data_IF_692357326844
#
_entry.id   IF_692357326844
#
_cell.length_a   1.000
_cell.length_b   1.000
_cell.length_c   1.000
_cell.angle_alpha   90.00
_cell.angle_beta   90.00
_cell.angle_gamma   90.00
#
_symmetry.space_group_name_H-M   'P 1'
#
loop_
_entity.id
_entity.type
_entity.pdbx_description
1 polymer ?
#
# COMPACT_ATOMS: atom_id res chain seq x y z
N UNK A 1 -47.99 -32.75 -9.46
CA UNK A 1 -47.09 -32.60 -10.89
C UNK A 1 -46.85 -30.49 -10.43
N UNK A 2 -47.26 -29.53 -9.38
CA UNK A 2 -46.78 -28.39 -9.14
C UNK A 2 -46.03 -28.22 -7.89
N UNK A 3 -45.80 -29.28 -7.34
CA UNK A 3 -44.57 -29.37 -6.08
C UNK A 3 -43.12 -29.61 -6.71
N UNK A 4 -43.13 -30.48 -8.14
CA UNK A 4 -41.99 -30.88 -8.66
C UNK A 4 -41.65 -29.50 -9.69
N UNK A 5 -42.44 -28.19 -10.19
CA UNK A 5 -41.80 -27.50 -10.94
C UNK A 5 -41.16 -26.29 -10.09
N UNK A 6 -41.45 -26.30 -8.75
CA UNK A 6 -41.25 -25.47 -7.42
C UNK A 6 -39.62 -25.77 -7.21
N UNK A 7 -39.65 -27.28 -7.00
CA UNK A 7 -37.59 -27.71 -6.99
C UNK A 7 -36.95 -27.74 -8.00
N UNK A 8 -37.36 -27.39 -9.34
CA UNK A 8 -36.56 -26.94 -10.55
C UNK A 8 -36.27 -25.47 -10.61
N UNK A 9 -37.02 -25.03 -9.86
CA UNK A 9 -37.25 -23.21 -9.86
C UNK A 9 -35.50 -23.08 -8.79
N UNK A 10 -35.88 -23.71 -7.72
CA UNK A 10 -34.42 -23.05 -6.75
C UNK A 10 -33.14 -24.06 -7.13
N UNK A 11 -33.05 -25.00 -8.35
CA UNK A 11 -32.02 -25.40 -8.31
C UNK A 11 -31.00 -23.92 -9.49
N UNK A 12 -31.89 -23.72 -10.44
CA UNK A 12 -31.17 -22.70 -10.91
C UNK A 12 -30.45 -21.47 -10.37
N UNK A 13 -31.05 -21.08 -9.36
CA UNK A 13 -30.66 -19.80 -9.20
C UNK A 13 -29.10 -19.75 -8.30
N UNK A 14 -28.45 -21.19 -7.77
CA UNK A 14 -27.66 -21.37 -7.50
C UNK A 14 -25.80 -21.34 -8.03
N UNK A 15 -26.40 -21.07 -9.29
CA UNK A 15 -25.26 -21.32 -10.29
C UNK A 15 -24.01 -19.63 -10.61
N UNK A 16 -23.89 -18.90 -9.22
CA UNK A 16 -23.37 -17.75 -9.25
C UNK A 16 -21.73 -18.19 -9.06
N UNK A 17 -21.25 -18.39 -10.15
CA UNK A 17 -19.95 -18.82 -10.26
C UNK A 17 -18.99 -17.59 -10.37
N UNK A 18 -18.37 -17.10 -9.49
CA UNK A 18 -17.58 -15.65 -9.30
C UNK A 18 -16.19 -16.20 -10.56
N UNK A 19 -16.51 -15.37 -11.80
CA UNK A 19 -15.83 -15.29 -13.00
C UNK A 19 -14.55 -14.60 -12.25
N UNK A 20 -13.49 -15.29 -12.65
CA UNK A 20 -12.08 -14.55 -13.05
C UNK A 20 -12.07 -13.38 -14.15
N UNK A 21 -12.06 -12.15 -13.49
CA UNK A 21 -11.52 -11.12 -14.20
C UNK A 21 -10.92 -10.35 -14.41
N UNK A 22 -9.60 -10.53 -15.44
CA UNK A 22 -8.72 -9.69 -15.61
C UNK A 22 -8.72 -7.67 -15.18
N UNK A 23 -8.17 -7.57 -14.33
CA UNK A 23 -7.97 -6.34 -14.29
C UNK A 23 -6.42 -5.73 -14.77
N UNK A 24 -6.72 -5.15 -15.92
CA UNK A 24 -5.37 -4.81 -16.75
C UNK A 24 -5.45 -2.66 -16.47
N UNK A 25 -4.47 -2.80 -15.62
CA UNK A 25 -3.76 -1.36 -14.73
C UNK A 25 -2.53 -1.21 -14.96
N UNK A 26 -1.95 -0.79 -16.50
CA UNK A 26 -0.27 -1.25 -16.12
C UNK A 26 0.18 -0.47 -15.00
N UNK A 27 0.02 0.66 -14.31
CA UNK A 27 0.49 1.14 -12.96
C UNK A 27 0.33 0.53 -11.92
N UNK A 28 -0.89 -0.52 -11.99
CA UNK A 28 -1.44 -0.81 -10.36
C UNK A 28 -0.26 -2.68 -10.85
N UNK A 29 -0.48 -2.99 -11.78
CA UNK A 29 0.05 -4.15 -12.08
C UNK A 29 1.60 -3.97 -11.29
N UNK A 30 2.43 -2.84 -11.98
CA UNK A 30 3.82 -2.46 -11.49
C UNK A 30 3.59 -2.49 -10.08
N UNK A 31 3.23 -1.67 -9.74
CA UNK A 31 3.03 -1.54 -8.07
C UNK A 31 2.49 -2.95 -7.56
N UNK A 32 1.50 -3.55 -7.73
CA UNK A 32 1.51 -5.07 -7.18
C UNK A 32 2.37 -6.10 -7.22
N UNK A 33 2.88 -5.67 -8.44
CA UNK A 33 4.15 -7.01 -8.59
C UNK A 33 5.47 -6.76 -7.84
N UNK A 34 5.42 -5.27 -7.58
CA UNK A 34 6.77 -5.20 -6.71
C UNK A 34 6.53 -5.04 -5.49
N UNK A 35 5.73 -4.90 -4.71
CA UNK A 35 5.60 -5.03 -3.26
C UNK A 35 6.50 -6.36 -2.75
N UNK A 36 6.91 -5.81 -2.24
CA UNK A 36 7.83 -7.15 -1.02
C UNK A 36 7.37 -7.18 -0.08
N UNK A 37 7.13 -6.40 0.54
CA UNK A 37 6.69 -5.72 2.43
C UNK A 37 5.67 -5.59 2.58
N UNK A 38 5.05 -5.75 3.40
CA UNK A 38 3.59 -4.93 4.25
C UNK A 38 4.29 -4.57 5.02
N UNK A 39 4.65 -3.41 5.18
CA UNK A 39 4.93 -2.92 6.95
C UNK A 39 4.08 -3.04 8.04
N UNK A 40 2.93 -2.07 7.97
CA UNK A 40 1.29 -2.18 8.14
C UNK A 40 0.67 -2.02 7.64
N UNK A 41 -0.66 -2.81 8.27
CA UNK A 41 -1.80 -3.28 7.40
C UNK A 41 -2.77 -2.45 8.47
N UNK A 42 -4.05 -1.29 8.14
CA UNK A 42 -4.82 -0.76 9.58
C UNK A 42 -4.24 -0.15 10.26
N UNK A 43 -3.05 0.53 10.60
CA UNK A 43 -2.33 1.33 11.40
C UNK A 43 -2.86 2.52 11.81
N UNK A 44 -3.59 2.54 12.93
CA UNK A 44 -4.74 3.63 13.15
C UNK A 44 -3.90 4.89 13.97
N UNK A 45 -4.24 5.92 13.51
CA UNK A 45 -3.95 7.05 14.05
C UNK A 45 -4.82 7.93 14.59
N UNK A 46 -4.63 9.10 15.49
CA UNK A 46 -6.17 10.09 15.72
C UNK A 46 -7.29 9.39 16.26
N UNK A 47 -7.10 8.44 17.23
CA UNK A 47 -7.80 7.69 18.02
C UNK A 47 -9.14 6.82 16.81
N UNK A 48 -8.02 6.13 15.76
CA UNK A 48 -8.91 5.66 14.62
C UNK A 48 -9.82 6.62 13.50
N UNK A 49 -9.55 7.91 13.78
CA UNK A 49 -10.44 8.62 12.74
C UNK A 49 -9.12 8.62 11.42
N UNK A 50 -8.01 8.22 11.45
CA UNK A 50 -7.57 7.54 10.10
C UNK A 50 -6.47 6.41 10.56
N UNK A 51 -6.49 5.63 8.89
CA UNK A 51 -5.53 3.98 9.32
C UNK A 51 -4.93 4.39 7.96
N UNK A 52 -3.48 3.98 8.34
CA UNK A 52 -2.56 3.81 7.10
C UNK A 52 -2.37 2.34 6.66
N UNK A 53 -2.03 2.32 5.73
CA UNK A 53 -1.82 1.02 5.25
C UNK A 53 -0.34 1.34 4.15
N UNK A 54 0.45 0.50 4.74
CA UNK A 54 2.29 0.98 4.52
C UNK A 54 2.88 -0.23 3.72
N UNK A 55 3.43 -0.23 2.32
CA UNK A 55 3.89 -1.11 1.61
C UNK A 55 5.68 -0.84 1.32
N UNK A 56 6.15 -1.94 1.68
CA UNK A 56 7.48 -1.52 1.07
C UNK A 56 7.38 -1.67 -0.56
N UNK A 57 8.05 -1.41 -1.39
CA UNK A 57 7.86 -1.44 -2.95
C UNK A 57 9.97 -1.35 -3.55
N UNK A 58 10.28 -2.64 -4.41
CA UNK A 58 11.11 -2.29 -5.34
C UNK A 58 10.92 -2.06 -6.26
N UNK A 59 11.10 -0.48 -6.33
CA UNK A 59 11.39 0.69 -7.36
C UNK A 59 12.22 0.74 -8.28
N UNK A 60 12.08 -0.56 -9.40
CA UNK A 60 13.12 0.02 -10.40
C UNK A 60 12.89 1.26 -11.48
N UNK A 61 11.80 1.66 -11.75
CA UNK A 61 11.53 2.64 -12.37
C UNK A 61 11.59 3.99 -11.91
N UNK A 62 11.88 4.03 -10.67
CA UNK A 62 12.29 5.31 -9.60
C UNK A 62 14.03 4.91 -9.77
N UNK A 63 14.65 4.10 -10.08
CA UNK A 63 16.38 4.21 -9.88
C UNK A 63 16.52 4.95 -11.10
N UNK A 64 17.06 6.15 -10.45
CA UNK A 64 18.36 6.99 -11.71
C UNK A 64 19.23 6.12 -12.31
N UNK A 65 19.18 6.42 -13.62
CA UNK A 65 20.80 5.98 -14.08
C UNK A 65 22.15 6.29 -13.71
N UNK A 66 22.25 7.52 -12.62
CA UNK A 66 23.53 7.47 -12.04
C UNK A 66 23.54 7.09 -10.66
N UNK A 67 22.71 6.54 -10.60
CA UNK A 67 22.34 5.47 -9.06
C UNK A 67 23.29 4.72 -9.02
N UNK A 68 24.06 3.71 -9.98
CA UNK A 68 24.56 2.55 -9.90
C UNK A 68 25.89 3.15 -10.07
N UNK A 69 26.40 3.76 -9.09
CA UNK A 69 27.99 3.47 -8.69
C UNK A 69 28.43 2.25 -8.18
N UNK A 70 28.63 1.06 -8.98
CA UNK A 70 29.11 -0.35 -8.24
C UNK A 70 28.57 -1.19 -7.63
N UNK A 71 27.21 -0.99 -7.41
CA UNK A 71 26.11 -1.92 -6.35
C UNK A 71 25.22 -2.02 -7.33
N UNK A 72 24.32 -3.48 -7.58
CA UNK A 72 23.18 -4.42 -7.82
C UNK A 72 21.93 -3.47 -6.61
N UNK A 73 21.98 -2.37 -6.43
CA UNK A 73 21.57 -2.38 -5.60
C UNK A 73 19.95 -1.70 -5.89
N UNK A 74 18.69 -2.27 -5.64
CA UNK A 74 17.29 -1.92 -6.10
C UNK A 74 16.64 -0.92 -5.09
N UNK A 75 16.95 0.56 -5.50
CA UNK A 75 16.07 1.16 -4.92
C UNK A 75 14.96 1.08 -4.32
N UNK A 76 14.12 1.06 -3.03
CA UNK A 76 12.98 1.04 -2.80
C UNK A 76 12.25 2.29 -2.60
N UNK A 77 10.85 2.16 -2.45
CA UNK A 77 10.20 3.13 -1.82
C UNK A 77 9.07 2.40 -1.16
N UNK A 78 8.45 3.35 -0.26
CA UNK A 78 7.39 3.38 0.29
C UNK A 78 6.15 4.20 -0.10
N UNK A 79 5.02 2.92 -0.28
CA UNK A 79 3.31 3.08 -0.62
C UNK A 79 2.63 3.53 0.69
N UNK A 80 1.60 4.77 1.14
CA UNK A 80 1.68 5.09 1.73
C UNK A 80 -0.03 5.47 1.60
N UNK A 81 -0.94 4.76 1.92
CA UNK A 81 -2.35 5.09 1.28
C UNK A 81 -2.86 5.15 3.03
N UNK A 82 -4.05 6.38 3.15
CA UNK A 82 -4.37 7.26 4.59
C UNK A 82 -5.68 7.19 4.00
N UNK A 83 -6.54 6.47 4.67
CA UNK A 83 -8.22 6.53 4.73
C UNK A 83 -9.06 6.76 6.18
N UNK A 84 -9.77 7.59 5.61
CA UNK A 84 -10.48 8.18 7.15
C UNK A 84 -11.27 6.60 8.22
N UNK A 85 -11.62 5.86 7.25
CA UNK A 85 -12.20 4.68 7.87
C UNK A 85 -12.18 3.47 8.06
N UNK A 86 -10.76 3.38 7.42
CA UNK A 86 -10.06 2.05 7.34
C UNK A 86 -10.87 1.07 6.15
N UNK A 87 -11.89 1.30 5.33
CA UNK A 87 -12.02 0.89 4.42
C UNK A 87 -11.61 1.98 2.83
N UNK A 88 -10.91 1.48 1.83
CA UNK A 88 -11.20 2.00 0.73
C UNK A 88 -11.92 2.43 -0.16
N UNK A 89 -13.45 2.12 0.42
CA UNK A 89 -14.32 2.58 -0.77
C UNK A 89 -14.91 4.15 -0.16
N UNK A 90 -14.42 4.67 0.18
CA UNK A 90 -15.16 5.87 0.64
C UNK A 90 -13.84 6.56 -0.26
N UNK A 91 -12.71 7.11 0.74
CA UNK A 91 -12.10 7.91 0.22
C UNK A 91 -10.73 7.73 0.89
N UNK A 92 -9.13 7.20 -0.22
CA UNK A 92 -8.01 7.09 0.14
C UNK A 92 -7.18 8.13 -0.84
N UNK A 93 -5.96 8.51 0.17
CA UNK A 93 -4.92 9.24 -0.37
C UNK A 93 -3.55 8.52 -0.13
N UNK A 94 -3.27 8.28 -1.54
CA UNK A 94 -1.77 7.75 -1.76
C UNK A 94 -0.36 8.35 -1.67
N UNK A 95 0.63 8.22 -0.64
CA UNK A 95 1.77 8.62 -1.18
C UNK A 95 2.61 7.86 -1.26
N UNK A 96 3.67 8.25 -2.03
CA UNK A 96 4.96 7.55 -2.58
C UNK A 96 6.26 8.15 -1.92
N UNK A 97 6.81 7.26 -0.86
CA UNK A 97 8.33 8.24 -0.62
C UNK A 97 9.67 7.01 -1.57
N UNK A 98 9.99 7.53 -2.31
CA UNK A 98 11.26 7.31 -3.36
C UNK A 98 12.88 7.27 -2.89
N UNK A 99 13.55 6.48 -3.47
CA UNK A 99 15.04 6.61 -2.99
C UNK A 99 15.36 6.40 -2.01
N UNK A 100 14.91 5.40 -1.53
CA UNK A 100 15.59 4.82 -0.15
C UNK A 100 16.20 3.87 -0.24
N UNK A 101 17.27 3.28 0.25
CA UNK A 101 17.71 2.02 0.71
C UNK A 101 17.84 1.67 1.97
N UNK A 102 17.50 0.22 1.85
CA UNK A 102 16.26 -0.44 2.66
C UNK A 102 15.70 0.09 4.02
N UNK A 103 14.68 0.75 3.41
CA UNK A 103 14.14 1.67 4.30
C UNK A 103 13.31 0.59 5.47
N UNK A 104 13.37 1.08 6.92
CA UNK A 104 12.79 0.36 7.74
C UNK A 104 11.95 2.34 8.92
N UNK A 105 10.81 1.87 8.75
CA UNK A 105 10.29 3.27 9.31
C UNK A 105 10.39 2.66 11.05
N UNK A 106 10.42 3.90 11.42
CA UNK A 106 10.76 4.44 12.76
C UNK A 106 10.51 4.23 13.85
N UNK A 107 9.26 5.20 13.67
CA UNK A 107 8.40 6.13 14.27
C UNK A 107 7.46 7.02 13.16
N UNK A 108 5.77 6.63 13.59
CA UNK A 108 4.74 7.24 13.27
C UNK A 108 4.56 8.17 14.16
N UNK A 109 4.28 9.44 14.42
CA UNK A 109 3.80 10.47 15.17
C UNK A 109 3.34 11.41 14.72
N UNK A 110 1.48 11.08 15.59
CA UNK A 110 0.31 12.44 15.12
C UNK A 110 0.90 13.66 15.44
N UNK A 111 0.68 14.74 15.03
CA UNK A 111 0.78 16.21 15.03
C UNK A 111 -0.39 16.90 15.21
N UNK A 112 -0.75 17.77 14.45
CA UNK A 112 -2.23 18.68 13.96
C UNK A 112 -2.89 17.57 13.40
N UNK A 113 -4.30 17.37 13.74
CA UNK A 113 -5.24 16.43 12.80
C UNK A 113 -5.42 17.57 11.51
N UNK A 114 -4.93 16.59 10.30
CA UNK A 114 -4.79 15.18 10.00
C UNK A 114 -3.57 15.24 9.50
N UNK A 115 -2.39 15.59 10.34
CA UNK A 115 -1.22 15.76 9.76
C UNK A 115 -0.26 15.27 10.45
N UNK A 116 0.78 14.27 9.91
CA UNK A 116 1.79 13.36 11.17
C UNK A 116 2.88 13.07 10.31
N UNK A 117 4.06 12.81 10.96
CA UNK A 117 5.11 12.64 10.29
C UNK A 117 5.55 11.42 10.53
N UNK A 118 5.98 10.45 9.21
CA UNK A 118 6.64 9.13 9.69
C UNK A 118 7.84 9.72 9.49
N UNK A 119 9.47 8.85 10.14
CA UNK A 119 10.29 8.72 10.65
C UNK A 119 11.13 7.57 9.87
N UNK A 120 11.46 7.66 8.66
CA UNK A 120 12.05 6.06 7.89
C UNK A 120 13.78 6.19 8.04
N UNK A 121 14.35 5.37 8.72
CA UNK A 121 15.49 4.91 8.79
C UNK A 121 16.26 4.36 7.12
N UNK A 122 16.73 4.77 6.28
CA UNK A 122 17.27 4.29 5.09
C UNK A 122 19.05 4.34 5.11
N UNK A 123 19.50 3.31 4.08
CA UNK A 123 21.32 3.56 4.02
C UNK A 123 21.61 2.33 3.83
N UNK A 124 23.17 2.08 3.54
CA UNK A 124 23.67 1.08 3.77
C UNK A 124 23.94 0.94 5.34
N UNK A 125 24.00 -0.51 6.05
CA UNK A 125 24.10 -1.07 7.29
C UNK A 125 25.12 -0.14 8.27
N UNK A 126 25.98 0.29 7.62
CA UNK A 126 27.29 1.26 8.31
C UNK A 126 26.81 2.84 8.11
N UNK A 127 26.05 3.13 7.14
CA UNK A 127 25.78 5.07 6.99
C UNK A 127 23.94 4.83 6.98
N UNK A 128 23.75 4.78 7.64
CA UNK A 128 22.36 4.64 7.86
C UNK A 128 21.88 5.93 8.35
N UNK A 129 20.67 6.40 7.86
CA UNK A 129 20.20 8.13 8.47
C UNK A 129 18.63 7.67 8.71
N UNK A 130 18.15 9.05 9.55
CA UNK A 130 17.28 9.03 9.62
C UNK A 130 16.42 9.96 9.18
N UNK A 131 15.39 10.15 8.13
CA UNK A 131 14.51 11.37 7.13
C UNK A 131 13.61 11.22 8.18
N UNK A 132 12.82 12.24 7.89
CA UNK A 132 11.03 12.54 8.29
C UNK A 132 10.65 13.14 7.22
N UNK A 133 9.42 12.45 7.44
CA UNK A 133 8.89 13.15 6.04
C UNK A 133 7.14 13.39 6.73
N UNK A 134 6.97 14.70 6.52
CA UNK A 134 5.72 15.36 6.93
C UNK A 134 4.35 14.83 5.99
N UNK A 135 3.24 14.30 6.05
CA UNK A 135 2.08 14.06 5.53
C UNK A 135 0.63 14.61 5.74
N UNK A 136 0.65 15.50 4.92
CA UNK A 136 -1.06 15.99 5.48
C UNK A 136 -2.35 15.02 4.45
N UNK A 137 -3.18 14.48 5.19
CA UNK A 137 -4.16 14.13 4.52
C UNK A 137 -5.51 14.47 4.29
N UNK A 138 -5.63 15.98 4.52
CA UNK A 138 -6.61 16.97 3.85
C UNK A 138 -6.76 17.08 2.73
#
# INVERSE_FOLDING_TARGET
>A
MKKLLILYTIIISSICSAQIKEISDSYSNYILATIYRTDYLNYQIYNRSLFLNIFSINDSKGTSTDSFNETDEVLQALIISVSPDGDYYTTSKLYKIDELIFPKIVEINETKYPEFIIKIETGMNNNRIVKEYKINSN
#
